data_IF_650900085640
#
_entry.id   IF_650900085640
#
_cell.length_a   1.000
_cell.length_b   1.000
_cell.length_c   1.000
_cell.angle_alpha   90.00
_cell.angle_beta   90.00
_cell.angle_gamma   90.00
#
_symmetry.space_group_name_H-M   'P 1'
#
loop_
_entity.id
_entity.type
_entity.pdbx_description
1 polymer ?
#
# COMPACT_ATOMS: atom_id res chain seq x y z
N UNK A 1 -29.12 -18.59 19.66
CA UNK A 1 -28.13 -17.61 20.24
C UNK A 1 -27.10 -17.26 18.71
N UNK A 2 -27.24 -16.04 18.47
CA UNK A 2 -26.79 -16.09 16.87
C UNK A 2 -25.24 -16.19 16.85
N UNK A 3 -24.61 -17.16 16.17
CA UNK A 3 -23.28 -17.52 15.96
C UNK A 3 -21.87 -16.45 15.52
N UNK A 4 -22.86 -15.33 14.79
CA UNK A 4 -21.69 -14.35 14.85
C UNK A 4 -21.86 -13.12 16.16
N UNK A 5 -22.32 -13.52 17.39
CA UNK A 5 -22.25 -12.54 18.30
C UNK A 5 -21.08 -13.47 18.89
N UNK A 6 -21.23 -14.99 19.09
CA UNK A 6 -20.18 -16.06 19.42
C UNK A 6 -18.78 -15.58 19.07
N UNK A 7 -18.73 -15.66 17.79
CA UNK A 7 -17.30 -15.30 17.13
C UNK A 7 -16.55 -14.29 17.07
N UNK A 8 -17.65 -13.48 17.51
CA UNK A 8 -17.10 -11.82 18.02
C UNK A 8 -16.56 -11.92 19.11
N UNK A 9 -17.75 -12.32 20.81
CA UNK A 9 -17.10 -12.58 21.69
C UNK A 9 -15.56 -13.62 21.48
N UNK A 10 -15.28 -14.55 20.85
CA UNK A 10 -14.30 -15.66 20.71
C UNK A 10 -13.05 -14.78 20.67
N UNK A 11 -13.25 -13.89 19.19
CA UNK A 11 -12.15 -13.08 18.91
C UNK A 11 -11.43 -11.93 20.20
N UNK A 12 -12.28 -11.50 20.30
CA UNK A 12 -11.83 -10.25 21.84
C UNK A 12 -11.67 -11.19 22.63
N UNK A 13 -12.31 -12.02 23.37
CA UNK A 13 -11.81 -13.10 24.60
C UNK A 13 -10.05 -12.93 24.00
N UNK A 14 -10.01 -13.85 22.73
CA UNK A 14 -8.29 -14.42 22.51
C UNK A 14 -7.48 -13.65 22.46
N UNK A 15 -8.07 -12.09 21.07
CA UNK A 15 -7.20 -10.94 21.67
C UNK A 15 -6.32 -10.51 22.70
N UNK A 16 -7.32 -10.56 23.77
CA UNK A 16 -6.92 -10.10 25.31
C UNK A 16 -6.22 -11.29 25.91
N UNK A 17 -6.46 -12.42 25.78
CA UNK A 17 -5.71 -13.77 26.65
C UNK A 17 -4.33 -13.62 25.71
N UNK A 18 -4.20 -13.09 24.97
CA UNK A 18 -2.63 -13.35 24.01
C UNK A 18 -1.72 -11.87 23.34
N UNK A 19 -2.74 -11.03 24.24
CA UNK A 19 -1.88 -9.84 24.65
C UNK A 19 -1.57 -9.37 22.65
N UNK A 20 -2.72 -9.82 22.12
CA UNK A 20 -2.38 -9.52 20.39
C UNK A 20 -3.03 -8.28 20.01
N UNK A 21 -2.62 -7.66 19.07
CA UNK A 21 -3.33 -6.06 18.14
C UNK A 21 -4.00 -6.76 16.95
N UNK A 22 -4.88 -6.33 16.74
CA UNK A 22 -5.51 -6.74 15.20
C UNK A 22 -4.77 -5.32 14.42
N UNK A 23 -4.36 -5.32 13.41
CA UNK A 23 -4.33 -3.98 12.22
C UNK A 23 -4.76 -4.37 11.03
N UNK A 24 -5.38 -4.21 10.50
CA UNK A 24 -6.68 -3.40 9.66
C UNK A 24 -6.49 -2.91 8.56
N UNK A 25 -6.27 -3.45 6.80
CA UNK A 25 -6.26 -2.72 6.09
C UNK A 25 -7.49 -1.68 5.58
N UNK A 26 -7.32 -0.98 5.04
CA UNK A 26 -8.46 0.19 4.53
C UNK A 26 -9.73 -0.55 3.58
N UNK A 27 -9.21 -1.95 2.91
CA UNK A 27 -10.01 -2.67 2.05
C UNK A 27 -10.27 -3.94 2.90
N UNK A 28 -9.89 -4.13 3.78
CA UNK A 28 -10.56 -5.30 4.75
C UNK A 28 -12.29 -5.09 4.93
N UNK A 29 -13.12 -5.70 4.93
CA UNK A 29 -14.55 -5.99 4.67
C UNK A 29 -14.90 -5.30 6.20
N UNK A 30 -15.88 -4.90 6.59
CA UNK A 30 -16.39 -3.56 7.66
C UNK A 30 -16.56 -4.46 8.65
N UNK A 31 -17.08 -5.95 9.00
CA UNK A 31 -16.47 -6.79 9.96
C UNK A 31 -15.37 -6.93 10.78
N UNK A 32 -14.18 -6.86 9.67
CA UNK A 32 -13.00 -6.88 10.09
C UNK A 32 -12.38 -6.07 10.13
N UNK A 33 -12.48 -5.12 9.94
CA UNK A 33 -12.55 -3.19 10.34
C UNK A 33 -13.15 -2.92 12.07
N UNK A 34 -14.22 -3.46 11.88
CA UNK A 34 -15.29 -3.01 13.37
C UNK A 34 -14.34 -3.28 14.60
N UNK A 35 -13.22 -4.29 14.63
CA UNK A 35 -13.10 -5.58 15.82
C UNK A 35 -11.29 -5.29 15.58
N UNK A 36 -10.70 -4.88 14.60
CA UNK A 36 -9.24 -4.12 14.24
C UNK A 36 -8.92 -3.19 15.44
N UNK A 37 -8.18 -2.94 16.30
CA UNK A 37 -7.27 -2.09 17.02
C UNK A 37 -6.99 -1.09 16.38
N UNK A 38 -6.46 -1.24 14.89
CA UNK A 38 -6.32 0.20 14.23
C UNK A 38 -6.55 -0.63 12.66
N UNK A 39 -7.09 0.93 12.16
CA UNK A 39 -7.10 0.34 10.76
C UNK A 39 -7.29 1.52 9.78
N UNK A 40 -6.24 1.33 8.54
CA UNK A 40 -5.38 2.39 8.04
C UNK A 40 -4.67 1.91 6.85
N UNK A 41 -4.18 2.93 5.86
CA UNK A 41 -3.15 2.91 4.57
C UNK A 41 -1.81 1.88 4.99
N UNK A 42 -1.58 1.34 3.94
CA UNK A 42 0.15 0.91 3.85
C UNK A 42 1.56 1.22 5.28
N UNK A 43 1.25 3.10 4.96
CA UNK A 43 2.18 3.56 5.87
C UNK A 43 1.75 3.60 7.14
N UNK A 44 0.41 4.04 7.58
CA UNK A 44 -0.01 3.80 9.19
C UNK A 44 0.26 2.81 9.65
N UNK A 45 -0.35 1.65 9.20
CA UNK A 45 0.02 0.40 9.50
C UNK A 45 1.59 0.04 9.61
N UNK A 46 2.38 0.18 8.96
CA UNK A 46 3.70 -0.07 9.26
C UNK A 46 4.27 0.60 10.05
N UNK A 47 3.99 1.58 10.66
CA UNK A 47 4.27 2.80 11.76
C UNK A 47 3.51 2.31 13.00
N UNK A 48 2.38 2.12 13.14
CA UNK A 48 1.97 1.44 14.46
C UNK A 48 2.29 -0.41 14.32
N UNK A 49 2.49 -1.08 13.44
CA UNK A 49 3.38 -2.08 13.82
C UNK A 49 4.33 -2.13 14.54
N UNK A 50 5.29 -1.28 14.16
CA UNK A 50 6.81 -0.89 14.73
C UNK A 50 6.54 -0.39 16.32
N UNK A 51 5.15 0.59 17.02
CA UNK A 51 4.88 0.71 17.75
C UNK A 51 4.41 -0.11 18.67
N UNK A 52 3.84 -0.76 18.29
CA UNK A 52 2.43 -1.91 18.94
C UNK A 52 3.42 -2.87 19.97
N UNK A 53 2.72 -2.56 21.37
CA UNK A 53 3.65 -3.20 22.66
C UNK A 53 2.44 -4.52 23.09
N UNK A 54 1.82 -5.31 21.84
CA UNK A 54 1.44 -6.49 21.92
C UNK A 54 2.47 -7.51 21.27
N UNK A 55 2.55 -8.86 22.02
CA UNK A 55 3.55 -9.48 21.66
C UNK A 55 3.14 -10.24 20.02
N UNK A 56 1.46 -10.07 19.96
CA UNK A 56 1.45 -10.65 18.90
C UNK A 56 0.29 -9.61 18.08
N UNK A 57 0.88 -9.49 16.25
CA UNK A 57 0.21 -8.76 15.67
C UNK A 57 -0.66 -9.89 14.74
N UNK A 58 -1.91 -9.47 14.78
CA UNK A 58 -2.92 -10.10 13.60
C UNK A 58 -2.97 -9.04 12.79
N UNK A 59 -2.38 -9.69 11.51
CA UNK A 59 -2.52 -8.52 10.32
C UNK A 59 -3.51 -8.79 9.33
N UNK A 60 -4.56 -8.71 9.32
CA UNK A 60 -5.43 -8.22 8.49
C UNK A 60 -5.40 -7.74 6.99
N UNK A 61 -4.65 -8.19 6.28
CA UNK A 61 -4.08 -7.56 5.07
C UNK A 61 -3.72 -8.53 4.17
N UNK A 62 -2.87 -8.39 3.02
CA UNK A 62 -1.77 -9.09 2.22
C UNK A 62 -0.66 -9.22 2.61
N UNK A 63 0.18 -10.74 2.41
CA UNK A 63 1.75 -10.87 2.27
C UNK A 63 2.65 -10.19 2.45
N UNK A 64 3.15 -9.21 1.64
CA UNK A 64 3.98 -8.27 2.38
C UNK A 64 4.02 -7.34 2.66
N UNK A 65 2.72 -7.10 3.67
CA UNK A 65 2.27 -6.03 4.69
C UNK A 65 2.37 -6.88 6.08
N UNK A 66 1.92 -8.12 5.88
CA UNK A 66 2.31 -8.91 6.91
C UNK A 66 4.00 -9.18 7.15
N UNK A 67 4.89 -9.57 5.64
CA UNK A 67 5.96 -9.07 5.67
C UNK A 67 6.75 -7.75 6.66
N UNK A 68 6.27 -6.77 6.36
CA UNK A 68 6.64 -5.61 6.22
C UNK A 68 6.21 -5.62 7.92
N UNK A 69 5.24 -5.72 8.08
CA UNK A 69 5.08 -5.72 10.05
C UNK A 69 6.10 -6.82 10.78
N UNK A 70 6.55 -7.89 10.37
CA UNK A 70 7.59 -8.66 10.97
C UNK A 70 8.79 -7.93 10.47
N UNK A 71 9.32 -7.40 9.68
CA UNK A 71 10.62 -6.64 9.46
C UNK A 71 10.86 -5.71 10.31
N UNK A 72 10.13 -4.85 10.93
CA UNK A 72 9.69 -3.60 11.42
C UNK A 72 9.49 -4.09 13.06
N UNK A 73 8.49 -5.18 13.18
CA UNK A 73 8.33 -5.85 14.33
C UNK A 73 9.38 -7.31 15.15
N UNK A 74 10.62 -7.42 14.24
CA UNK A 74 11.30 -8.69 14.72
C UNK A 74 10.88 -10.09 16.02
N UNK A 75 11.26 -9.39 16.47
CA UNK A 75 10.78 -9.79 18.14
C UNK A 75 9.43 -10.45 18.33
N UNK A 76 8.33 -9.96 17.93
CA UNK A 76 7.25 -10.06 17.53
C UNK A 76 6.67 -11.24 16.86
N UNK A 77 5.80 -11.74 17.07
CA UNK A 77 4.87 -12.71 16.20
C UNK A 77 3.92 -12.68 15.53
N UNK A 78 3.96 -12.72 14.11
CA UNK A 78 3.21 -11.83 13.43
C UNK A 78 1.87 -13.04 12.49
N UNK A 79 1.12 -12.47 12.43
CA UNK A 79 -0.16 -14.13 12.00
C UNK A 79 -1.09 -12.90 10.99
N UNK A 80 -1.02 -13.66 9.80
CA UNK A 80 -1.40 -13.51 8.45
C UNK A 80 -2.96 -14.69 8.71
N UNK A 81 -3.96 -14.05 8.44
CA UNK A 81 -5.05 -15.00 8.93
C UNK A 81 -4.96 -16.09 7.78
N UNK A 82 -4.94 -15.04 6.63
CA UNK A 82 -5.17 -16.26 5.32
C UNK A 82 -3.51 -16.16 4.27
N UNK A 83 -2.68 -17.00 4.33
CA UNK A 83 -1.52 -16.93 3.71
C UNK A 83 -1.87 -17.05 2.22
N UNK A 84 -2.78 -17.41 1.67
CA UNK A 84 -2.90 -17.35 0.04
C UNK A 84 -3.16 -15.48 -0.30
N UNK A 85 -3.62 -14.73 0.76
CA UNK A 85 -3.96 -13.44 0.74
C UNK A 85 -2.94 -12.51 0.13
N UNK A 86 -2.45 -12.95 -1.47
CA UNK A 86 -1.15 -12.04 -2.27
C UNK A 86 -1.73 -10.87 -2.63
N UNK A 87 -0.60 -9.92 -3.45
CA UNK A 87 -0.86 -8.55 -3.83
C UNK A 87 -0.31 -9.37 -5.50
N UNK A 88 -1.14 -9.71 -6.44
CA UNK A 88 -0.39 -9.81 -7.60
C UNK A 88 1.00 -8.73 -8.82
N UNK A 89 0.48 -7.47 -7.68
CA UNK A 89 1.44 -6.41 -8.43
C UNK A 89 2.52 -6.77 -7.83
N UNK A 90 2.74 -6.99 -6.61
CA UNK A 90 3.58 -7.33 -5.89
C UNK A 90 4.88 -8.70 -6.30
N UNK A 91 3.96 -9.22 -6.75
CA UNK A 91 4.59 -10.61 -7.72
C UNK A 91 5.00 -9.91 -8.88
N UNK A 92 4.64 -8.92 -9.90
CA UNK A 92 5.27 -8.99 -11.55
C UNK A 92 6.80 -8.48 -10.81
N UNK A 93 7.83 -8.33 -9.83
CA UNK A 93 9.06 -8.26 -9.94
C UNK A 93 9.39 -9.01 -8.84
N UNK A 94 10.69 -9.80 -9.52
CA UNK A 94 11.11 -10.87 -8.17
C UNK A 94 12.88 -9.97 -8.04
N UNK A 95 13.58 -11.01 -7.15
CA UNK A 95 14.85 -10.33 -6.55
C UNK A 95 15.77 -10.74 -8.03
N UNK A 96 15.57 -11.42 -8.86
CA UNK A 96 17.01 -11.80 -9.46
C UNK A 96 16.62 -11.11 -10.82
N UNK A 97 15.28 -10.59 -11.12
CA UNK A 97 15.18 -9.18 -12.30
C UNK A 97 15.48 -7.97 -11.90
N UNK A 98 15.30 -7.45 -10.50
CA UNK A 98 15.65 -6.23 -9.70
C UNK A 98 17.12 -6.53 -9.76
N UNK A 99 17.94 -7.51 -9.49
CA UNK A 99 19.15 -7.57 -9.48
C UNK A 99 19.50 -7.18 -11.27
N UNK A 100 19.29 -7.97 -11.82
CA UNK A 100 19.48 -7.72 -13.24
C UNK A 100 19.26 -6.00 -13.70
N UNK A 101 18.15 -5.48 -13.36
CA UNK A 101 17.86 -4.08 -13.49
C UNK A 101 19.21 -3.07 -12.43
N UNK A 102 19.43 -3.56 -11.56
CA UNK A 102 20.52 -2.49 -11.01
C UNK A 102 21.99 -2.93 -11.71
N UNK A 103 22.24 -4.19 -12.17
CA UNK A 103 23.57 -4.51 -12.65
C UNK A 103 23.22 -3.50 -14.20
N UNK A 104 22.56 -3.11 -14.67
CA UNK A 104 22.50 -1.92 -16.23
C UNK A 104 22.33 -0.68 -15.48
N UNK A 105 21.93 -0.44 -14.32
CA UNK A 105 22.10 1.13 -13.71
C UNK A 105 23.09 0.90 -12.46
N UNK A 106 24.03 0.64 -12.30
CA UNK A 106 24.52 0.38 -11.25
C UNK A 106 24.53 1.85 -10.17
N UNK A 107 24.46 2.98 -10.62
CA UNK A 107 24.77 4.01 -9.84
C UNK A 107 22.86 4.56 -9.39
N UNK A 108 21.74 3.89 -9.80
CA UNK A 108 20.34 4.31 -10.13
C UNK A 108 20.09 4.16 -8.06
N UNK A 109 19.35 5.02 -7.59
CA UNK A 109 18.58 4.59 -6.61
C UNK A 109 17.33 3.81 -6.72
N UNK A 110 17.06 2.79 -5.62
CA UNK A 110 16.23 1.76 -5.84
C UNK A 110 15.07 1.89 -4.94
N UNK A 111 13.89 2.79 -5.67
CA UNK A 111 12.73 3.28 -4.73
C UNK A 111 11.59 2.15 -4.77
N UNK A 112 11.37 1.64 -3.71
CA UNK A 112 10.79 0.20 -3.99
C UNK A 112 9.28 0.49 -2.97
N UNK A 113 7.99 0.54 -3.75
CA UNK A 113 6.67 0.75 -3.30
C UNK A 113 6.47 -0.56 -2.42
N UNK A 114 6.11 -0.34 -1.10
CA UNK A 114 5.54 -1.67 -0.09
C UNK A 114 4.75 -2.20 -0.60
N UNK A 115 4.10 -2.74 -1.45
CA UNK A 115 3.66 -3.55 -2.72
C UNK A 115 5.33 -4.21 -3.49
N UNK A 116 5.84 -5.12 -2.28
CA UNK A 116 6.97 -5.80 -2.96
C UNK A 116 6.84 -7.44 -2.14
N UNK A 117 7.51 -8.22 -2.41
CA UNK A 117 8.16 -8.89 -1.69
C UNK A 117 9.61 -8.78 -0.53
N UNK A 118 9.56 -9.12 0.51
CA UNK A 118 10.56 -8.84 1.25
C UNK A 118 12.22 -9.22 1.12
N UNK A 119 12.43 -10.33 -0.21
CA UNK A 119 13.76 -10.41 -1.23
C UNK A 119 13.46 -9.11 -1.86
N UNK A 120 12.58 -8.60 -2.69
CA UNK A 120 12.47 -7.14 -3.74
C UNK A 120 13.23 -6.08 -2.79
N UNK A 121 12.51 -5.94 -1.35
CA UNK A 121 12.91 -4.73 -0.36
C UNK A 121 14.25 -4.99 -0.02
N UNK A 122 14.72 -5.93 0.18
CA UNK A 122 16.55 -6.31 0.77
C UNK A 122 17.07 -5.82 -0.41
N UNK A 123 17.00 -6.03 -1.72
CA UNK A 123 17.45 -5.34 -2.83
C UNK A 123 17.36 -3.57 -3.21
N UNK A 124 16.50 -3.26 -2.51
CA UNK A 124 16.20 -1.67 -2.51
C UNK A 124 16.42 -1.12 -2.01
N UNK A 125 16.99 0.49 -2.27
CA UNK A 125 17.66 1.73 -1.33
C UNK A 125 16.61 2.00 -0.43
N UNK A 126 15.27 2.64 -0.46
CA UNK A 126 14.21 2.79 0.32
C UNK A 126 13.18 2.55 -0.36
N UNK A 127 12.63 2.27 1.22
CA UNK A 127 10.60 2.13 0.89
C UNK A 127 10.13 3.34 0.24
N UNK A 128 8.78 3.49 -0.09
CA UNK A 128 7.65 3.94 -0.25
C UNK A 128 6.06 3.44 0.26
N UNK A 129 5.23 4.19 0.54
CA UNK A 129 3.81 4.02 -0.17
C UNK A 129 3.28 4.99 -0.92
N UNK A 130 2.13 4.76 -1.57
CA UNK A 130 1.68 6.04 -2.28
C UNK A 130 0.78 7.31 -1.29
N UNK A 131 1.00 7.25 -0.14
CA UNK A 131 1.50 8.16 0.53
C UNK A 131 2.60 9.26 1.25
N UNK A 132 3.60 8.40 0.32
CA UNK A 132 4.79 9.29 0.87
C UNK A 132 5.83 9.58 -0.56
N UNK A 133 5.40 8.60 -1.57
CA UNK A 133 6.27 8.25 -2.58
C UNK A 133 6.90 9.74 -3.11
N UNK A 134 6.93 10.99 -3.32
CA UNK A 134 6.41 11.98 -4.14
C UNK A 134 7.88 12.80 -2.85
N UNK A 135 8.14 12.24 -1.55
CA UNK A 135 8.17 12.89 -0.53
C UNK A 135 9.82 12.09 -0.69
N UNK A 136 9.80 10.81 -1.13
CA UNK A 136 10.69 9.98 -1.09
C UNK A 136 11.35 10.53 -1.97
N UNK A 137 10.77 10.44 -3.13
CA UNK A 137 11.53 10.62 -4.93
C UNK A 137 12.41 11.86 -4.60
N UNK A 138 11.71 13.28 -3.76
CA UNK A 138 11.96 14.28 -3.86
C UNK A 138 13.81 14.37 -3.40
N UNK A 139 13.38 13.64 -1.94
CA UNK A 139 14.58 13.41 -1.05
C UNK A 139 16.10 13.18 -1.42
N UNK A 140 15.92 12.20 -2.98
CA UNK A 140 16.90 11.96 -3.52
C UNK A 140 17.63 12.77 -4.04
N UNK A 141 19.39 13.10 -4.35
CA UNK A 141 19.83 14.06 -5.17
C UNK A 141 19.29 13.85 -6.89
N UNK A 142 19.67 15.04 -6.82
CA UNK A 142 19.50 15.27 -8.20
C UNK A 142 20.14 15.03 -9.46
N UNK A 143 21.63 14.67 -9.21
CA UNK A 143 22.25 13.97 -10.46
C UNK A 143 21.76 12.08 -10.20
N UNK A 144 21.37 11.64 -9.33
CA UNK A 144 21.32 10.26 -9.62
C UNK A 144 19.90 10.21 -9.85
N UNK A 145 19.75 8.80 -11.13
CA UNK A 145 18.90 7.94 -11.69
C UNK A 145 18.11 7.23 -10.52
N UNK A 146 16.98 6.94 -11.00
CA UNK A 146 16.07 6.28 -9.75
C UNK A 146 15.40 5.43 -10.75
N UNK A 147 15.44 4.07 -9.73
CA UNK A 147 14.79 2.72 -10.61
C UNK A 147 13.09 3.10 -9.13
N UNK A 148 12.12 2.76 -9.71
CA UNK A 148 10.69 2.84 -9.30
C UNK A 148 10.51 1.46 -9.48
N UNK A 149 9.68 1.18 -8.37
CA UNK A 149 9.10 -0.48 -8.86
C UNK A 149 8.32 -0.46 -7.67
N UNK A 150 6.82 -1.72 -7.63
CA UNK A 150 6.77 -2.36 -9.30
C UNK A 150 5.80 -1.53 -9.54
N UNK A 151 5.29 -0.34 -9.20
CA UNK A 151 3.77 0.21 -10.16
C UNK A 151 4.08 1.29 -10.99
N UNK A 152 4.43 1.27 -12.28
CA UNK A 152 4.46 2.01 -13.42
C UNK A 152 3.38 3.54 -13.29
N UNK A 153 2.43 3.27 -13.08
CA UNK A 153 1.71 4.61 -12.54
C UNK A 153 1.59 4.99 -11.52
N UNK A 154 1.92 4.48 -10.21
CA UNK A 154 1.91 5.86 -9.25
C UNK A 154 3.77 5.60 -9.64
N UNK A 155 4.80 5.57 -10.42
CA UNK A 155 5.94 6.01 -10.93
C UNK A 155 5.46 7.03 -11.85
N UNK A 156 4.83 7.27 -12.70
CA UNK A 156 4.21 8.21 -13.69
C UNK A 156 3.87 9.27 -12.87
N UNK A 157 2.76 9.31 -11.51
CA UNK A 157 2.37 10.38 -10.94
C UNK A 157 3.33 11.02 -10.18
N UNK A 158 4.13 9.99 -9.73
CA UNK A 158 5.28 10.69 -8.52
C UNK A 158 6.07 11.65 -9.56
N UNK A 159 6.42 10.99 -10.96
CA UNK A 159 7.03 11.94 -12.22
C UNK A 159 6.43 13.44 -12.61
N UNK A 160 5.14 13.31 -12.54
CA UNK A 160 4.16 14.29 -12.31
C UNK A 160 4.46 15.58 -11.51
N UNK A 161 4.35 14.84 -10.80
CA UNK A 161 4.71 15.76 -9.49
C UNK A 161 5.71 16.32 -8.56
N UNK A 162 6.86 15.51 -9.56
CA UNK A 162 8.51 15.83 -8.89
C UNK A 162 8.96 16.60 -10.00
N UNK A 163 8.91 16.23 -11.25
CA UNK A 163 9.28 16.65 -12.40
C UNK A 163 10.78 15.78 -12.86
N UNK A 164 10.75 15.01 -11.96
CA UNK A 164 12.05 13.46 -12.25
C UNK A 164 11.54 12.51 -12.84
N UNK A 165 12.64 12.15 -13.73
CA UNK A 165 12.46 11.15 -14.85
C UNK A 165 12.88 9.96 -13.86
N UNK A 166 12.28 9.14 -13.72
CA UNK A 166 12.28 7.71 -13.09
C UNK A 166 12.22 6.34 -14.51
N UNK A 167 13.33 5.63 -14.04
CA UNK A 167 13.32 3.82 -14.72
C UNK A 167 12.22 3.45 -14.12
N UNK A 168 10.72 3.24 -14.68
CA UNK A 168 9.67 2.39 -14.14
C UNK A 168 9.81 1.12 -14.34
N UNK A 169 9.67 0.21 -13.73
CA UNK A 169 9.14 -1.04 -13.82
C UNK A 169 7.72 -1.26 -14.38
N UNK A 170 7.51 -1.98 -15.28
CA UNK A 170 5.97 -2.18 -16.18
C UNK A 170 5.08 -3.17 -15.07
N UNK A 171 5.19 -3.20 -13.71
CA UNK A 171 4.17 -3.66 -12.85
C UNK A 171 2.87 -2.64 -12.85
N UNK A 172 1.84 -3.08 -12.47
CA UNK A 172 0.39 -2.07 -12.02
C UNK A 172 -0.60 -2.98 -11.18
N UNK A 173 -1.50 -2.17 -10.61
CA UNK A 173 -2.20 -2.95 -9.75
C UNK A 173 -3.46 -3.33 -10.53
N UNK A 174 -3.90 -4.60 -11.17
CA UNK A 174 -5.24 -4.93 -11.60
C UNK A 174 -6.29 -4.54 -11.22
N UNK A 175 -6.48 -4.07 -10.06
CA UNK A 175 -7.88 -3.67 -9.67
C UNK A 175 -7.94 -1.96 -9.71
N UNK A 176 -6.83 -1.55 -9.97
CA UNK A 176 -6.67 0.46 -10.44
C UNK A 176 -7.09 0.43 -11.90
N UNK A 177 -6.46 -0.82 -12.13
CA UNK A 177 -6.61 -0.41 -13.53
C UNK A 177 -7.77 -0.96 -14.63
N UNK A 178 -8.90 -1.58 -13.46
CA UNK A 178 -10.12 -1.99 -14.24
C UNK A 178 -11.05 -0.51 -14.09
N UNK A 179 -10.67 0.26 -13.21
CA UNK A 179 -11.35 1.76 -13.25
C UNK A 179 -11.31 2.37 -14.70
N UNK A 180 -12.59 2.85 -15.02
CA UNK A 180 -12.81 3.44 -16.36
C UNK A 180 -13.22 4.42 -16.22
N UNK A 181 -12.18 5.50 -17.13
CA UNK A 181 -12.52 7.17 -17.17
C UNK A 181 -13.93 7.35 -17.92
N UNK A 182 -14.33 6.88 -18.66
CA UNK A 182 -15.82 6.90 -19.55
C UNK A 182 -17.26 7.09 -18.30
N UNK A 183 -16.47 5.37 -17.00
CA UNK A 183 -17.65 5.54 -15.98
C UNK A 183 -17.51 6.90 -15.14
N UNK A 184 -16.01 7.65 -15.18
CA UNK A 184 -16.20 8.32 -14.27
C UNK A 184 -16.82 9.46 -14.94
N UNK A 185 -16.78 9.93 -16.47
CA UNK A 185 -17.42 11.01 -16.88
C UNK A 185 -18.76 11.10 -17.16
N UNK A 186 -19.27 9.37 -16.65
CA UNK A 186 -21.14 9.58 -16.95
C UNK A 186 -21.09 10.01 -15.62
N UNK A 187 -20.64 9.44 -14.39
CA UNK A 187 -21.25 9.85 -13.12
C UNK A 187 -20.83 11.32 -12.92
N UNK A 188 -19.51 12.01 -13.47
CA UNK A 188 -19.68 13.48 -13.34
C UNK A 188 -20.47 14.26 -13.68
N UNK A 189 -21.60 13.92 -14.84
CA UNK A 189 -22.66 14.54 -15.45
C UNK A 189 -23.46 14.60 -14.79
N UNK A 190 -23.71 12.94 -14.15
CA UNK A 190 -24.82 12.77 -13.07
C UNK A 190 -24.96 13.47 -11.55
N UNK A 191 -23.65 13.57 -11.32
CA UNK A 191 -23.77 14.51 -10.13
C UNK A 191 -22.64 15.46 -9.84
N UNK A 192 -23.19 16.44 -10.45
CA UNK A 192 -22.25 17.76 -10.73
C UNK A 192 -21.89 18.13 -9.79
N UNK A 193 -22.27 18.26 -8.83
CA UNK A 193 -21.01 18.30 -7.11
C UNK A 193 -20.34 17.65 -6.76
N UNK A 194 -20.58 16.20 -7.04
CA UNK A 194 -19.52 15.01 -6.47
C UNK A 194 -17.80 15.28 -6.75
N UNK A 195 -17.35 15.24 -5.43
CA UNK A 195 -15.73 14.97 -6.02
C UNK A 195 -15.09 13.94 -6.17
N UNK A 196 -14.11 13.63 -7.15
CA UNK A 196 -13.54 12.64 -7.50
C UNK A 196 -12.60 12.74 -6.87
N UNK A 197 -12.49 11.80 -6.19
CA UNK A 197 -11.24 11.10 -5.47
C UNK A 197 -10.55 9.53 -5.56
N UNK A 198 -9.10 9.83 -6.40
CA UNK A 198 -8.78 8.31 -7.17
C UNK A 198 -7.61 7.98 -6.20
N UNK A 199 -6.97 7.04 -6.23
CA UNK A 199 -5.39 6.35 -5.97
C UNK A 199 -4.38 6.84 -7.16
N UNK A 200 -3.64 7.09 -6.42
CA UNK A 200 -2.01 7.21 -7.68
C UNK A 200 -1.98 6.04 -8.50
N UNK A 201 -2.32 4.72 -8.23
CA UNK A 201 -2.45 3.00 -8.85
C UNK A 201 -3.29 3.38 -10.05
N UNK A 202 -4.07 4.62 -9.95
CA UNK A 202 -4.93 4.26 -11.68
C UNK A 202 -4.16 4.54 -12.28
N UNK A 203 -4.84 4.56 -13.51
CA UNK A 203 -4.22 5.02 -15.24
C UNK A 203 -4.39 6.41 -15.21
N UNK A 204 -3.30 6.90 -16.34
CA UNK A 204 -3.29 8.51 -16.68
C UNK A 204 -4.61 9.23 -16.76
N UNK A 205 -5.43 8.77 -17.44
CA UNK A 205 -6.87 9.43 -17.68
C UNK A 205 -7.67 9.48 -16.64
N UNK A 206 -7.62 8.32 -16.25
CA UNK A 206 -8.29 8.64 -14.79
C UNK A 206 -7.84 9.59 -14.15
N UNK A 207 -6.74 9.18 -13.51
CA UNK A 207 -5.81 10.60 -12.38
C UNK A 207 -6.30 11.96 -13.43
N UNK A 208 -5.87 12.07 -14.74
CA UNK A 208 -6.01 13.53 -14.98
C UNK A 208 -7.24 14.26 -15.02
N UNK A 209 -8.68 13.42 -14.20
CA UNK A 209 -9.50 14.05 -14.28
C UNK A 209 -10.55 14.18 -12.97
N UNK A 210 -9.36 13.44 -12.08
CA UNK A 210 -9.86 13.17 -10.73
C UNK A 210 -9.27 14.70 -9.95
N UNK A 211 -10.35 15.29 -8.87
CA UNK A 211 -10.23 16.34 -8.24
C UNK A 211 -9.00 16.10 -7.15
N UNK A 212 -8.55 15.20 -6.34
CA UNK A 212 -7.99 14.78 -6.02
C UNK A 212 -7.53 13.36 -5.89
N UNK A 213 -5.64 13.24 -6.18
CA UNK A 213 -4.82 12.13 -6.06
C UNK A 213 -4.35 11.54 -4.92
N UNK A 214 -5.02 10.71 -3.70
CA UNK A 214 -3.81 10.46 -2.98
C UNK A 214 -3.93 8.89 -2.11
N UNK A 215 -3.49 8.67 -1.22
CA UNK A 215 -4.09 7.04 -0.88
C UNK A 215 -5.09 6.85 -0.17
N UNK A 216 -5.53 5.65 0.20
CA UNK A 216 -6.80 5.73 1.13
C UNK A 216 -6.68 6.66 2.44
N UNK A 217 -5.52 6.53 3.26
CA UNK A 217 -5.37 7.25 4.18
C UNK A 217 -5.11 8.74 3.78
N UNK A 218 -4.77 9.00 2.94
CA UNK A 218 -5.40 10.51 2.20
C UNK A 218 -6.42 10.67 1.84
N UNK A 219 -7.16 10.14 1.23
CA UNK A 219 -8.35 9.97 0.73
C UNK A 219 -9.86 10.40 2.56
N UNK A 220 -9.58 9.59 3.13
CA UNK A 220 -10.21 9.57 4.54
C UNK A 220 -9.94 10.83 5.10
N UNK A 221 -8.49 11.41 5.12
CA UNK A 221 -8.23 13.24 5.91
C UNK A 221 -9.24 14.25 4.59
N UNK A 222 -8.86 14.03 3.29
CA UNK A 222 -9.58 14.69 2.81
C UNK A 222 -11.04 15.04 2.65
N UNK A 223 -11.97 13.93 2.88
CA UNK A 223 -13.47 14.65 2.91
C UNK A 223 -13.86 14.48 4.57
N UNK A 224 -12.69 14.72 5.58
CA UNK A 224 -13.05 15.31 7.03
C UNK A 224 -12.90 16.55 7.02
N UNK A 225 -12.07 17.32 5.76
CA UNK A 225 -12.02 18.60 5.66
C UNK A 225 -13.24 19.53 5.04
#
# INVERSE_FOLDING_TARGET
MNIKLEFLDNIIKLKTKKNAIILAHNYQIGEVQDIADFVGDSLELSIEASKAQGKIIVFCGVHFMAETAKILSPAKKVLLPDKNSGCPMADMINATQLKKLRNEHPDAVVVCYVNSTAEVKALSDICCTSSNAVNVVKSIPKNKEIIFIPDKYLGDYVQSQTGRKLILWNGYCPTHVMINVKNIIKLKKEHLDATVIVHPECTPDVINIADEVTSTGGMLKYVKK
#
